data_IF_037856456820
#
_entry.id   IF_037856456820
#
_cell.length_a   1.000
_cell.length_b   1.000
_cell.length_c   1.000
_cell.angle_alpha   90.00
_cell.angle_beta   90.00
_cell.angle_gamma   90.00
#
_symmetry.space_group_name_H-M   'P 1'
#
loop_
_entity.id
_entity.type
_entity.pdbx_description
1 polymer ?
#
# COMPACT_ATOMS: atom_id res chain seq x y z
N UNK A 1 25.06 -1.16 -1.39
CA UNK A 1 23.41 -1.83 -1.04
C UNK A 1 23.22 -2.04 -2.49
N UNK A 2 22.59 -2.57 -3.01
CA UNK A 2 22.41 -2.97 -5.15
C UNK A 2 21.20 -1.77 -5.23
N UNK A 3 21.40 -1.43 -5.53
CA UNK A 3 20.65 -0.38 -6.13
C UNK A 3 20.10 -0.08 -7.62
N UNK A 4 18.93 -0.29 -8.24
CA UNK A 4 18.24 -0.24 -9.27
C UNK A 4 18.20 0.67 -10.29
N UNK A 5 18.90 1.34 -11.18
CA UNK A 5 18.17 2.40 -11.84
C UNK A 5 17.02 1.74 -12.72
N UNK A 6 16.11 3.02 -12.81
CA UNK A 6 14.59 2.95 -13.78
C UNK A 6 14.17 4.41 -14.13
N UNK A 7 13.87 3.56 -15.35
CA UNK A 7 12.84 5.29 -16.15
C UNK A 7 11.76 5.28 -15.86
N UNK A 8 10.90 6.33 -15.50
CA UNK A 8 9.75 7.01 -16.06
C UNK A 8 9.01 6.68 -17.64
N UNK A 9 8.61 5.46 -17.40
CA UNK A 9 7.91 5.54 -18.64
C UNK A 9 6.67 5.87 -19.08
N UNK A 10 5.45 6.03 -18.24
CA UNK A 10 4.15 5.92 -18.25
C UNK A 10 3.82 7.17 -16.75
N UNK A 11 2.16 7.33 -16.88
CA UNK A 11 1.69 7.60 -15.96
C UNK A 11 0.17 7.88 -16.21
N UNK A 12 -0.63 7.52 -15.16
CA UNK A 12 -1.82 7.52 -15.46
C UNK A 12 -2.48 7.74 -13.87
N UNK A 13 -3.64 8.47 -14.83
CA UNK A 13 -4.67 8.99 -13.53
C UNK A 13 -5.34 7.55 -13.21
N UNK A 14 -5.63 7.03 -12.04
CA UNK A 14 -6.65 5.62 -11.67
C UNK A 14 -7.99 5.85 -10.76
N UNK A 15 -7.70 6.98 -10.59
CA UNK A 15 -9.21 7.39 -9.20
C UNK A 15 -8.65 8.98 -9.00
N UNK A 16 -9.64 9.67 -8.38
CA UNK A 16 -9.81 10.48 -7.85
C UNK A 16 -8.89 10.80 -7.03
N UNK A 17 -7.74 11.68 -7.61
CA UNK A 17 -6.60 12.18 -6.45
C UNK A 17 -5.32 11.28 -6.78
N UNK A 18 -5.43 9.81 -7.66
CA UNK A 18 -4.75 9.03 -7.46
C UNK A 18 -4.35 8.56 -9.14
N UNK A 19 -3.03 8.38 -8.83
CA UNK A 19 -2.05 8.42 -10.39
C UNK A 19 -0.94 6.71 -9.71
N UNK A 20 -1.25 6.39 -10.88
CA UNK A 20 -0.13 5.37 -11.44
C UNK A 20 1.06 5.59 -12.13
N UNK A 21 2.65 5.21 -11.82
CA UNK A 21 3.65 5.23 -12.66
C UNK A 21 3.93 4.03 -12.94
N UNK A 22 4.82 4.31 -13.97
CA UNK A 22 5.50 2.84 -14.58
C UNK A 22 6.99 3.15 -15.00
N UNK A 23 8.00 2.27 -14.61
CA UNK A 23 9.28 2.69 -14.57
C UNK A 23 10.17 1.22 -14.34
N UNK A 24 10.64 1.49 -16.21
CA UNK A 24 11.12 0.38 -17.07
C UNK A 24 12.27 0.12 -16.01
N UNK A 25 12.67 -0.74 -15.70
CA UNK A 25 14.00 -1.31 -15.21
C UNK A 25 15.40 -1.79 -16.36
N UNK A 26 14.83 -0.79 -17.18
CA UNK A 26 16.46 -0.58 -18.02
C UNK A 26 16.63 -2.09 -18.26
N UNK A 27 16.21 -3.46 -18.73
CA UNK A 27 16.74 -4.42 -18.65
C UNK A 27 17.43 -5.24 -17.43
N UNK A 28 17.37 -4.29 -16.49
CA UNK A 28 17.83 -5.34 -15.23
C UNK A 28 17.42 -6.27 -14.90
N UNK A 29 17.16 -7.38 -14.03
CA UNK A 29 16.57 -8.10 -13.58
C UNK A 29 16.22 -7.14 -12.03
N UNK A 30 14.86 -7.09 -11.90
CA UNK A 30 14.47 -6.38 -10.58
C UNK A 30 13.37 -7.88 -9.79
N UNK A 31 14.16 -7.79 -9.32
CA UNK A 31 13.24 -9.81 -8.61
C UNK A 31 12.11 -8.91 -7.46
N UNK A 32 11.46 -9.47 -7.13
CA UNK A 32 10.39 -9.12 -6.22
C UNK A 32 9.69 -10.10 -5.74
N UNK A 33 8.67 -9.57 -4.25
CA UNK A 33 7.82 -10.93 -4.07
C UNK A 33 6.56 -10.02 -3.88
N UNK A 34 5.12 -10.11 -4.68
CA UNK A 34 4.15 -9.21 -4.61
C UNK A 34 3.91 -8.75 -3.19
N UNK A 35 3.37 -7.78 -3.02
CA UNK A 35 3.35 -7.11 -2.21
C UNK A 35 4.54 -6.75 -1.06
N UNK A 36 5.38 -6.44 -1.82
CA UNK A 36 6.97 -5.98 -1.30
C UNK A 36 6.80 -4.53 -1.53
N UNK A 37 7.70 -3.89 -1.27
CA UNK A 37 7.69 -2.30 -1.20
C UNK A 37 9.69 -1.87 -1.18
N UNK A 38 9.70 -0.98 -2.50
CA UNK A 38 10.59 -0.08 -2.73
C UNK A 38 11.17 1.25 -2.02
N UNK A 39 12.39 1.85 -1.98
CA UNK A 39 12.28 3.33 -1.88
C UNK A 39 12.99 3.49 -3.46
N UNK A 40 12.26 4.57 -3.60
CA UNK A 40 12.21 5.46 -4.76
C UNK A 40 12.93 6.94 -4.75
N UNK A 41 13.88 6.98 -5.68
CA UNK A 41 15.04 8.45 -5.02
C UNK A 41 14.84 8.96 -6.58
N UNK A 42 14.51 10.43 -6.58
CA UNK A 42 15.24 10.85 -8.16
C UNK A 42 16.45 11.07 -8.28
N UNK A 43 16.95 10.52 -9.77
CA UNK A 43 18.59 10.40 -10.02
C UNK A 43 19.33 11.65 -9.56
N UNK A 44 18.21 12.91 -10.19
CA UNK A 44 18.66 13.91 -10.18
C UNK A 44 17.80 14.85 -9.02
N UNK A 45 18.48 15.54 -7.66
CA UNK A 45 17.56 16.54 -6.98
C UNK A 45 16.51 16.98 -8.32
N UNK A 46 15.44 16.94 -7.81
CA UNK A 46 14.00 18.27 -8.83
C UNK A 46 14.07 19.02 -7.70
N UNK A 47 14.43 19.18 -6.66
CA UNK A 47 13.93 20.07 -5.55
C UNK A 47 15.56 20.26 -4.41
N UNK A 48 15.21 21.78 -3.80
CA UNK A 48 16.20 22.21 -3.26
C UNK A 48 15.99 21.50 -1.68
N UNK A 49 16.87 20.74 -0.95
CA UNK A 49 16.61 19.72 0.34
C UNK A 49 16.96 18.50 0.10
N UNK A 50 18.17 17.74 0.98
CA UNK A 50 18.54 16.80 0.60
C UNK A 50 17.57 15.57 1.34
N UNK A 51 16.46 15.82 1.96
CA UNK A 51 15.77 15.25 2.80
C UNK A 51 14.86 14.76 2.03
N UNK A 52 14.23 15.64 0.89
CA UNK A 52 13.15 14.92 0.25
C UNK A 52 13.23 14.41 -0.94
N UNK A 53 13.82 14.11 -1.34
CA UNK A 53 14.49 13.23 -2.22
C UNK A 53 13.78 11.88 -3.02
N UNK A 54 13.52 10.74 -1.73
CA UNK A 54 13.12 9.63 -1.98
C UNK A 54 11.68 9.49 -1.14
N UNK A 55 11.12 8.50 -1.84
CA UNK A 55 9.69 7.97 -0.99
C UNK A 55 9.56 6.15 -1.20
N UNK A 56 9.02 6.12 -0.54
CA UNK A 56 8.86 4.64 -0.29
C UNK A 56 7.41 4.31 -0.67
N UNK A 57 7.66 3.27 -1.79
CA UNK A 57 5.81 2.93 -2.66
C UNK A 57 6.11 1.31 -2.34
N UNK A 58 4.58 0.78 -2.22
CA UNK A 58 4.42 -0.60 -2.56
C UNK A 58 4.20 -0.72 -4.11
N UNK A 59 5.13 -1.96 -4.45
CA UNK A 59 5.13 -2.15 -6.05
C UNK A 59 3.56 -2.84 -6.32
N UNK A 60 2.99 -2.21 -7.04
CA UNK A 60 1.50 -2.37 -7.50
C UNK A 60 1.33 -3.23 -8.49
N UNK A 61 2.42 -3.60 -9.52
CA UNK A 61 2.65 -4.41 -10.41
C UNK A 61 3.11 -5.95 -9.69
N UNK A 62 2.29 -6.98 -10.30
CA UNK A 62 3.06 -8.16 -10.22
C UNK A 62 4.12 -8.53 -10.74
N UNK A 63 5.15 -9.49 -9.98
CA UNK A 63 6.26 -9.85 -10.68
C UNK A 63 6.41 -10.36 -12.04
N UNK A 64 5.18 -11.05 -12.11
CA UNK A 64 5.30 -11.76 -13.33
C UNK A 64 4.32 -10.56 -14.64
N UNK A 65 4.37 -8.92 -14.46
CA UNK A 65 3.71 -8.73 -15.52
C UNK A 65 5.47 -8.22 -16.50
N UNK A 66 4.71 -8.07 -17.86
CA UNK A 66 5.48 -8.04 -19.12
C UNK A 66 5.90 -6.55 -18.87
N UNK A 67 5.09 -5.71 -18.55
CA UNK A 67 4.82 -4.61 -17.79
C UNK A 67 6.44 -4.10 -17.07
N UNK A 68 6.78 -2.40 -17.19
CA UNK A 68 7.32 -1.87 -16.30
C UNK A 68 6.79 -1.92 -14.89
N UNK A 69 7.39 -2.16 -14.29
CA UNK A 69 7.36 -2.03 -12.80
C UNK A 69 6.21 -0.61 -12.45
N UNK A 70 5.09 -0.71 -11.62
CA UNK A 70 4.54 0.25 -11.24
C UNK A 70 4.30 -0.27 -9.64
N UNK A 71 4.19 1.77 -9.69
CA UNK A 71 3.48 2.17 -8.40
C UNK A 71 2.42 2.93 -8.30
N UNK A 72 1.91 3.00 -7.25
CA UNK A 72 0.33 3.85 -7.47
C UNK A 72 0.30 4.25 -6.62
N UNK A 73 0.23 5.92 -5.70
CA UNK A 73 -0.26 6.81 -5.14
C UNK A 73 -1.31 7.22 -5.33
N UNK A 74 -1.86 8.11 -4.10
CA UNK A 74 -2.92 9.51 -3.96
C UNK A 74 -1.70 10.28 -3.93
N UNK A 75 -2.38 10.97 -4.52
CA UNK A 75 -1.90 12.53 -5.35
C UNK A 75 -1.90 13.81 -3.84
N UNK A 76 -1.15 13.84 -2.57
CA UNK A 76 -1.47 15.18 -1.51
C UNK A 76 0.20 15.85 -1.75
N UNK A 77 -0.25 17.34 -1.55
CA UNK A 77 0.37 18.21 -1.62
C UNK A 77 2.17 17.83 -0.93
N UNK A 78 3.02 17.05 -1.41
CA UNK A 78 4.15 16.60 -1.12
C UNK A 78 4.86 17.10 -2.35
N UNK A 79 6.36 17.87 -1.88
CA UNK A 79 6.84 17.94 -2.52
C UNK A 79 7.47 17.10 -3.60
N UNK A 80 8.25 16.00 -3.35
CA UNK A 80 8.25 14.63 -4.45
C UNK A 80 7.11 14.23 -5.02
N UNK A 81 6.03 14.31 -4.37
CA UNK A 81 4.75 13.66 -5.30
C UNK A 81 4.27 15.42 -6.44
N UNK A 82 4.50 16.32 -6.27
CA UNK A 82 4.65 17.12 -7.11
C UNK A 82 5.62 17.45 -8.58
N UNK A 83 6.38 16.75 -8.07
CA UNK A 83 7.43 16.57 -8.44
C UNK A 83 7.67 15.32 -9.77
N UNK A 84 7.20 14.33 -8.81
CA UNK A 84 6.51 13.09 -9.89
C UNK A 84 5.40 13.53 -10.86
N UNK A 85 4.99 14.12 -10.29
CA UNK A 85 3.48 14.60 -11.58
C UNK A 85 3.85 15.31 -12.71
N UNK A 86 4.70 16.10 -12.27
CA UNK A 86 5.22 17.12 -13.26
C UNK A 86 7.12 16.16 -14.10
N UNK A 87 7.42 15.18 -13.74
CA UNK A 87 8.23 14.57 -14.41
C UNK A 87 8.25 14.31 -15.81
N UNK A 88 9.24 15.06 -16.77
CA UNK A 88 8.98 14.16 -17.99
C UNK A 88 9.03 12.62 -18.03
N UNK A 89 8.61 11.70 -19.14
CA UNK A 89 8.95 10.81 -19.57
C UNK A 89 10.49 10.85 -19.85
N UNK A 90 11.03 9.70 -19.40
CA UNK A 90 12.79 9.29 -19.24
C UNK A 90 12.88 9.73 -17.89
N UNK A 91 12.69 10.38 -17.13
CA UNK A 91 13.30 10.90 -15.53
C UNK A 91 13.96 9.74 -15.22
N UNK A 92 15.15 9.28 -14.70
CA UNK A 92 15.11 8.31 -14.09
C UNK A 92 15.53 8.22 -12.92
N UNK A 93 15.34 7.18 -12.11
CA UNK A 93 15.01 7.20 -10.47
C UNK A 93 16.42 5.88 -10.10
N UNK A 94 16.69 6.24 -9.00
CA UNK A 94 17.72 5.04 -8.02
C UNK A 94 16.04 4.43 -7.38
N UNK A 95 16.65 3.12 -7.53
CA UNK A 95 15.21 2.26 -6.55
C UNK A 95 16.21 1.15 -5.77
N UNK A 96 15.91 1.13 -4.34
CA UNK A 96 16.35 0.40 -3.28
C UNK A 96 16.08 -1.30 -3.95
N UNK A 97 16.77 -2.32 -3.48
CA UNK A 97 16.06 -3.70 -3.41
C UNK A 97 14.92 -3.57 -2.68
N UNK A 98 13.99 -4.66 -3.24
CA UNK A 98 12.59 -4.93 -2.51
C UNK A 98 12.62 -5.40 -1.10
N UNK A 99 11.45 -4.74 -0.27
CA UNK A 99 11.48 -5.22 0.94
C UNK A 99 10.30 -5.08 1.49
N UNK A 100 9.77 -6.13 2.77
CA UNK A 100 9.06 -5.98 3.22
C UNK A 100 8.39 -7.36 3.51
N UNK A 101 7.11 -7.48 4.17
CA UNK A 101 7.04 -9.04 4.71
C UNK A 101 5.46 -9.70 4.60
N UNK A 102 4.89 -8.44 4.26
CA UNK A 102 3.03 -8.02 3.32
C UNK A 102 2.88 -8.90 2.06
N UNK A 103 3.36 -10.02 2.33
CA UNK A 103 3.01 -11.14 0.94
C UNK A 103 2.51 -12.57 1.58
N UNK A 104 1.63 -12.67 0.48
CA UNK A 104 0.82 -13.70 0.58
C UNK A 104 1.57 -15.04 1.20
N UNK A 105 0.79 -15.70 2.28
CA UNK A 105 0.97 -16.89 2.92
C UNK A 105 1.35 -18.15 1.67
N UNK A 106 1.92 -19.14 2.38
CA UNK A 106 2.21 -20.30 1.79
C UNK A 106 1.06 -21.46 1.70
N UNK A 107 0.55 -21.33 2.93
CA UNK A 107 -0.83 -22.41 2.95
C UNK A 107 -2.06 -22.01 2.56
N UNK A 108 -2.35 -23.30 1.31
CA UNK A 108 -3.22 -22.96 0.26
C UNK A 108 -4.50 -23.29 1.14
N UNK A 109 -4.07 -24.25 2.42
CA UNK A 109 -5.32 -24.04 3.18
C UNK A 109 -6.61 -23.38 3.99
N UNK A 110 -5.57 -22.63 4.09
CA UNK A 110 -5.96 -21.20 4.41
C UNK A 110 -6.58 -19.91 3.07
N UNK A 111 -7.52 -19.82 3.62
CA UNK A 111 -8.10 -17.91 2.68
C UNK A 111 -7.29 -16.87 3.35
N UNK A 112 -7.31 -16.24 2.13
CA UNK A 112 -6.28 -14.89 2.35
C UNK A 112 -7.24 -13.72 2.26
N UNK A 113 -7.67 -12.66 3.37
CA UNK A 113 -9.06 -12.00 3.72
C UNK A 113 -7.53 -10.45 3.68
N UNK A 114 -8.09 -9.70 2.34
CA UNK A 114 -7.63 -8.61 2.18
C UNK A 114 -8.87 -7.53 2.84
N UNK A 115 -8.30 -6.50 3.52
CA UNK A 115 -8.70 -5.30 3.92
C UNK A 115 -7.96 -3.98 3.67
N UNK A 116 -8.62 -3.33 2.54
CA UNK A 116 -8.26 -2.69 1.67
C UNK A 116 -8.41 -0.81 2.36
N UNK A 117 -7.87 0.16 2.19
CA UNK A 117 -8.55 1.22 2.66
C UNK A 117 -8.06 2.20 1.24
N UNK A 118 -8.58 3.16 0.61
CA UNK A 118 -7.83 3.89 -0.52
C UNK A 118 -6.99 2.99 -0.94
N UNK A 119 -5.56 4.05 -0.99
CA UNK A 119 -4.10 3.48 -1.98
C UNK A 119 -3.47 2.40 -1.32
N UNK A 120 -4.37 2.14 -0.47
CA UNK A 120 -3.27 0.60 0.63
C UNK A 120 -3.97 -1.13 0.07
N UNK A 121 -4.45 -0.46 -1.30
CA UNK A 121 -4.62 -0.95 -2.62
C UNK A 121 -3.58 -1.95 -2.98
N UNK A 122 -2.44 -1.19 -3.06
CA UNK A 122 -1.19 -1.01 -4.42
C UNK A 122 -0.46 -2.73 -4.28
N UNK A 123 -0.21 -2.74 -2.82
CA UNK A 123 0.22 -4.08 -2.28
C UNK A 123 -0.50 -5.28 -2.88
N UNK A 124 -1.84 -5.06 -2.53
CA UNK A 124 -2.98 -5.99 -2.51
C UNK A 124 -3.12 -6.06 -3.66
N UNK A 125 -3.49 -5.89 -4.70
CA UNK A 125 -3.52 -5.61 -6.43
C UNK A 125 -2.19 -6.69 -6.93
N UNK A 126 -0.87 -6.01 -6.40
CA UNK A 126 0.39 -6.95 -7.22
C UNK A 126 0.36 -8.79 -6.23
N UNK A 127 -0.31 -9.13 -5.38
CA UNK A 127 -1.03 -10.18 -4.92
C UNK A 127 -1.63 -10.89 -5.54
N UNK A 128 -2.81 -10.33 -5.37
CA UNK A 128 -3.79 -10.72 -6.54
C UNK A 128 -3.78 -11.10 -8.18
N UNK A 129 -3.22 -10.17 -8.51
CA UNK A 129 -2.83 -10.18 -9.53
C UNK A 129 -1.41 -11.82 -9.56
N UNK A 130 -0.52 -12.01 -8.96
CA UNK A 130 0.66 -12.67 -9.01
C UNK A 130 -0.40 -13.62 -9.02
N UNK A 131 -1.40 -14.28 -8.05
CA UNK A 131 -2.20 -15.59 -7.31
C UNK A 131 -2.97 -15.93 -8.68
N UNK A 132 -3.59 -15.06 -9.69
CA UNK A 132 -4.08 -15.09 -10.80
C UNK A 132 -3.61 -15.59 -11.97
N UNK A 133 -2.43 -15.10 -11.89
CA UNK A 133 -1.43 -15.07 -13.24
C UNK A 133 -0.94 -16.96 -13.10
N UNK A 134 -0.55 -17.12 -11.71
CA UNK A 134 -0.28 -18.58 -11.33
C UNK A 134 -1.10 -19.55 -10.99
N UNK A 135 -2.22 -19.08 -11.29
CA UNK A 135 -3.51 -20.03 -10.73
C UNK A 135 -3.74 -20.51 -9.55
N UNK A 136 -3.05 -19.82 -8.87
CA UNK A 136 -2.83 -19.69 -7.36
C UNK A 136 -4.41 -20.70 -6.39
N UNK A 137 -4.31 -21.70 -5.68
CA UNK A 137 -5.16 -22.24 -5.27
C UNK A 137 -6.17 -21.50 -4.13
N UNK A 138 -5.31 -20.42 -3.74
CA UNK A 138 -5.67 -19.52 -2.52
C UNK A 138 -6.99 -19.18 -2.31
N UNK A 139 -8.32 -19.11 -1.57
CA UNK A 139 -9.68 -18.70 -1.90
C UNK A 139 -9.15 -16.87 -0.75
N UNK A 140 -9.59 -16.06 -2.34
CA UNK A 140 -8.81 -15.10 -1.81
C UNK A 140 -9.91 -14.06 -1.61
N UNK A 141 -9.78 -13.29 -0.62
CA UNK A 141 -11.69 -12.08 -0.54
C UNK A 141 -11.03 -10.72 -0.67
N UNK A 142 -11.65 -9.57 -0.96
CA UNK A 142 -10.90 -8.40 -1.21
C UNK A 142 -12.21 -7.71 -0.82
N UNK A 143 -12.04 -7.03 0.35
CA UNK A 143 -12.75 -6.15 1.09
C UNK A 143 -11.95 -4.57 0.67
N UNK A 144 -12.73 -3.95 -0.21
CA UNK A 144 -11.92 -2.68 -0.63
C UNK A 144 -12.83 -1.43 -0.53
N UNK A 145 -12.24 -0.41 0.82
CA UNK A 145 -13.06 0.57 1.19
C UNK A 145 -12.70 2.16 0.81
N UNK A 146 -13.15 2.97 0.17
CA UNK A 146 -13.34 4.11 -0.34
C UNK A 146 -14.40 5.10 0.31
N UNK A 147 -14.11 6.12 0.27
CA UNK A 147 -15.16 7.67 0.80
C UNK A 147 -16.08 7.53 -0.83
N UNK A 148 -15.76 7.46 -2.08
CA UNK A 148 -16.71 7.56 -2.85
C UNK A 148 -16.42 6.86 -4.09
N UNK A 149 -17.05 6.47 -5.10
CA UNK A 149 -17.22 5.90 -6.41
C UNK A 149 -15.63 5.75 -6.84
N UNK A 150 -15.83 7.46 -7.15
CA UNK A 150 -14.35 7.97 -8.04
C UNK A 150 -13.43 7.90 -7.27
N UNK A 151 -13.04 7.66 -6.15
CA UNK A 151 -11.88 6.97 -5.72
C UNK A 151 -11.55 5.44 -5.17
N UNK A 152 -11.90 4.96 -5.93
CA UNK A 152 -11.97 3.28 -6.17
C UNK A 152 -10.61 3.15 -7.21
N UNK A 153 -9.62 2.98 -7.15
CA UNK A 153 -8.65 2.99 -7.98
C UNK A 153 -8.96 1.45 -8.42
N UNK A 154 -8.43 0.76 -9.95
CA UNK A 154 -8.53 -0.42 -10.38
C UNK A 154 -10.12 -1.28 -10.48
N UNK A 155 -11.20 -0.23 -10.48
CA UNK A 155 -12.15 -1.14 -9.74
C UNK A 155 -12.66 -2.30 -11.10
N UNK A 156 -12.71 -1.50 -12.53
CA UNK A 156 -12.89 -3.15 -13.53
C UNK A 156 -11.93 -3.67 -14.00
N UNK A 157 -10.28 -3.61 -12.97
CA UNK A 157 -9.73 -4.85 -13.40
C UNK A 157 -9.72 -5.52 -12.50
N UNK A 158 -10.21 -5.44 -10.97
CA UNK A 158 -10.68 -6.15 -10.03
C UNK A 158 -11.95 -7.08 -10.25
N UNK A 159 -12.71 -6.33 -11.12
CA UNK A 159 -14.02 -6.65 -11.68
C UNK A 159 -13.65 -8.17 -12.37
N UNK A 160 -12.60 -7.61 -13.65
CA UNK A 160 -12.48 -8.58 -14.58
C UNK A 160 -11.33 -9.70 -14.06
N UNK A 161 -10.55 -9.49 -12.62
CA UNK A 161 -10.21 -10.74 -12.21
C UNK A 161 -11.26 -11.83 -11.30
N UNK A 162 -12.24 -11.28 -11.37
CA UNK A 162 -13.20 -12.27 -10.36
C UNK A 162 -13.91 -13.22 -11.62
N UNK A 163 -14.03 -12.70 -12.94
CA UNK A 163 -14.13 -13.64 -14.13
C UNK A 163 -13.10 -14.93 -14.51
N UNK A 164 -12.09 -14.33 -14.22
CA UNK A 164 -10.67 -14.93 -14.41
C UNK A 164 -10.12 -15.79 -13.48
N UNK A 165 -10.57 -15.60 -12.36
CA UNK A 165 -9.86 -16.41 -10.72
C UNK A 165 -11.18 -16.68 -10.22
N UNK A 166 -11.96 -17.98 -10.04
CA UNK A 166 -13.10 -18.51 -9.49
C UNK A 166 -12.60 -18.78 -8.24
N UNK A 167 -11.39 -18.66 -7.25
CA UNK A 167 -11.12 -18.51 -6.59
C UNK A 167 -11.02 -16.80 -5.30
N UNK A 168 -10.94 -16.23 -6.34
CA UNK A 168 -11.34 -14.70 -5.98
C UNK A 168 -12.75 -13.93 -5.70
N UNK A 169 -12.97 -13.32 -4.76
CA UNK A 169 -13.89 -12.61 -4.44
C UNK A 169 -14.00 -11.27 -4.34
N UNK A 170 -14.21 -10.30 -4.74
CA UNK A 170 -13.53 -8.45 -4.38
C UNK A 170 -15.21 -7.95 -3.91
N UNK A 171 -15.11 -7.47 -2.95
CA UNK A 171 -16.37 -6.55 -2.12
C UNK A 171 -15.87 -5.60 -2.16
N UNK A 172 -16.15 -4.08 -2.85
CA UNK A 172 -15.92 -3.01 -2.88
C UNK A 172 -16.64 -2.31 -1.91
N UNK A 173 -16.98 -1.47 -1.05
CA UNK A 173 -17.57 -0.68 -0.01
C UNK A 173 -17.37 1.06 -0.48
N UNK A 174 -18.28 1.52 -0.27
CA UNK A 174 -18.12 3.16 -0.50
C UNK A 174 -18.83 3.61 1.07
N UNK A 175 -18.26 4.97 1.61
CA UNK A 175 -18.79 5.30 3.29
C UNK A 175 -19.43 6.30 2.91
N UNK A 176 -19.12 6.95 1.88
CA UNK A 176 -19.22 8.58 1.45
C UNK A 176 -20.86 8.47 1.08
N UNK A 177 -21.38 9.40 1.11
CA UNK A 177 -22.62 9.97 0.76
C UNK A 177 -23.11 10.74 -0.72
N UNK A 178 -22.10 10.74 -1.80
CA UNK A 178 -22.36 11.41 -2.83
C UNK A 178 -22.58 10.29 -3.68
N UNK A 179 -22.31 9.06 -3.88
CA UNK A 179 -22.51 8.30 -4.59
C UNK A 179 -24.06 7.57 -4.51
N UNK A 180 -24.82 7.91 -5.67
CA UNK A 180 -26.83 8.08 -5.53
C UNK A 180 -26.67 6.24 -6.29
N UNK A 181 -25.96 5.80 -7.08
CA UNK A 181 -25.84 4.77 -8.00
C UNK A 181 -24.49 3.96 -7.41
N UNK A 182 -24.47 3.17 -6.74
CA UNK A 182 -23.40 2.32 -6.16
C UNK A 182 -23.88 0.80 -5.98
N UNK A 183 -23.54 -0.09 -6.85
CA UNK A 183 -24.12 -1.65 -6.67
C UNK A 183 -23.49 -2.60 -5.81
N UNK A 184 -22.84 -2.22 -5.18
CA UNK A 184 -21.68 -3.21 -4.05
C UNK A 184 -21.95 -2.71 -2.48
N UNK A 185 -21.44 -2.83 -1.26
CA UNK A 185 -21.38 -2.74 0.09
C UNK A 185 -21.37 -1.27 0.08
N UNK A 186 -22.09 -0.78 1.24
CA UNK A 186 -22.02 0.68 1.46
C UNK A 186 -21.61 0.39 2.96
N UNK A 187 -21.37 1.59 3.15
CA UNK A 187 -20.53 1.63 5.01
C UNK A 187 -19.35 1.46 4.99
N UNK A 188 -19.01 1.28 6.20
CA UNK A 188 -17.43 0.69 7.01
C UNK A 188 -17.60 -0.55 6.94
N UNK A 189 -16.33 -1.14 6.33
CA UNK A 189 -15.94 -2.92 6.68
C UNK A 189 -16.20 -3.02 8.11
N UNK A 190 -17.35 -3.80 8.73
CA UNK A 190 -17.81 -4.41 10.10
C UNK A 190 -18.04 -5.55 9.96
N UNK A 191 -18.19 -6.10 11.19
CA UNK A 191 -18.35 -7.46 11.68
C UNK A 191 -19.11 -8.76 10.75
N UNK A 192 -20.76 -7.95 10.67
CA UNK A 192 -22.02 -7.90 9.48
C UNK A 192 -21.32 -8.22 8.29
N UNK A 193 -20.62 -7.39 7.66
CA UNK A 193 -19.76 -7.30 6.46
C UNK A 193 -19.22 -8.68 6.40
N UNK A 194 -17.91 -8.50 7.05
CA UNK A 194 -16.92 -10.05 7.02
C UNK A 194 -18.09 -10.80 7.28
N UNK A 195 -19.04 -11.48 8.06
CA UNK A 195 -19.98 -12.34 8.49
C UNK A 195 -20.36 -12.88 7.27
N UNK A 196 -20.94 -11.92 6.78
CA UNK A 196 -21.80 -12.27 5.23
C UNK A 196 -20.75 -13.28 4.41
N UNK A 197 -19.63 -12.20 4.12
CA UNK A 197 -18.69 -13.27 3.14
C UNK A 197 -17.92 -14.47 3.41
N UNK A 198 -17.30 -14.44 5.02
CA UNK A 198 -16.70 -15.24 5.33
C UNK A 198 -17.10 -16.27 6.27
N UNK A 199 -18.60 -16.24 6.21
CA UNK A 199 -19.05 -17.10 6.75
C UNK A 199 -18.65 -18.98 6.61
N UNK A 200 -18.14 -20.00 7.55
CA UNK A 200 -17.57 -21.05 7.49
C UNK A 200 -16.40 -21.42 7.18
N UNK A 201 -15.39 -20.13 6.60
CA UNK A 201 -13.85 -20.09 6.76
C UNK A 201 -13.46 -20.55 7.65
N UNK A 202 -12.35 -21.72 7.59
CA UNK A 202 -11.33 -21.72 8.38
C UNK A 202 -10.19 -21.17 8.86
N UNK A 203 -9.81 -20.71 9.72
CA UNK A 203 -8.70 -20.00 9.98
C UNK A 203 -7.96 -19.06 8.78
N UNK A 204 -8.35 -18.17 7.99
CA UNK A 204 -8.32 -17.04 7.65
C UNK A 204 -6.95 -16.10 7.54
N UNK A 205 -6.27 -16.20 7.04
CA UNK A 205 -5.03 -15.44 7.22
C UNK A 205 -5.71 -13.78 6.83
N UNK A 206 -5.31 -12.54 7.43
CA UNK A 206 -6.24 -11.01 7.13
C UNK A 206 -5.04 -10.38 7.03
N UNK A 207 -5.00 -9.47 5.84
CA UNK A 207 -4.14 -8.38 5.23
C UNK A 207 -4.85 -7.16 5.59
N UNK A 208 -4.47 -6.30 6.19
CA UNK A 208 -4.78 -4.76 6.46
C UNK A 208 -3.84 -4.00 6.27
N UNK A 209 -4.42 -2.96 4.90
CA UNK A 209 -3.27 -1.95 4.25
C UNK A 209 -4.51 -0.62 3.55
N UNK A 210 -4.11 0.54 4.53
CA UNK A 210 -4.95 1.47 4.28
C UNK A 210 -4.50 2.68 5.55
N UNK A 211 -4.80 3.66 5.59
CA UNK A 211 -4.65 4.96 6.44
C UNK A 211 -4.70 4.07 7.81
N UNK A 212 -3.41 4.79 8.77
CA UNK A 212 -3.40 4.29 10.11
C UNK A 212 -4.67 3.85 11.12
N UNK A 213 -5.41 4.97 11.14
CA UNK A 213 -6.97 4.58 12.09
C UNK A 213 -7.70 3.61 11.14
N UNK A 214 -7.92 3.05 9.83
CA UNK A 214 -8.56 2.21 9.56
C UNK A 214 -7.36 0.91 9.91
N UNK A 215 -6.42 0.69 9.34
CA UNK A 215 -5.59 -0.04 10.23
C UNK A 215 -5.76 -0.65 11.59
N UNK A 216 -5.86 0.66 12.52
CA UNK A 216 -6.15 0.19 13.60
C UNK A 216 -7.72 -0.47 14.08
N UNK A 217 -8.31 0.37 13.80
CA UNK A 217 -9.82 -0.26 13.43
C UNK A 217 -10.41 -1.71 13.30
N UNK A 218 -9.79 -1.87 12.03
CA UNK A 218 -9.69 -3.40 11.54
C UNK A 218 -9.35 -4.37 12.50
N UNK A 219 -7.81 -4.07 12.74
CA UNK A 219 -7.04 -4.86 13.50
C UNK A 219 -7.66 -4.87 14.80
N UNK A 220 -8.55 -4.25 15.91
CA UNK A 220 -9.04 -4.48 17.07
C UNK A 220 -10.33 -4.75 16.71
N UNK A 221 -11.26 -4.93 15.53
CA UNK A 221 -12.13 -5.43 15.43
C UNK A 221 -12.05 -7.22 14.55
N UNK A 222 -10.79 -7.56 14.21
CA UNK A 222 -10.64 -8.50 14.27
C UNK A 222 -10.24 -9.59 15.73
N UNK A 223 -9.13 -8.82 16.59
CA UNK A 223 -9.05 -9.41 17.95
C UNK A 223 -10.20 -9.33 18.92
N UNK A 224 -11.37 -8.60 18.82
CA UNK A 224 -12.44 -8.99 19.04
C UNK A 224 -13.38 -9.73 18.49
N UNK A 225 -12.95 -10.35 17.78
CA UNK A 225 -13.74 -11.61 17.20
C UNK A 225 -13.00 -12.61 17.70
N UNK A 226 -11.94 -13.08 18.06
CA UNK A 226 -11.06 -13.84 18.51
C UNK A 226 -10.27 -14.37 17.29
N UNK A 227 -9.56 -13.52 16.91
CA UNK A 227 -8.67 -13.70 15.70
C UNK A 227 -7.32 -13.30 16.18
N UNK A 228 -6.03 -14.27 16.20
CA UNK A 228 -4.62 -14.30 16.99
C UNK A 228 -4.06 -13.16 15.92
N UNK A 229 -3.25 -12.28 16.63
CA UNK A 229 -2.38 -10.96 16.09
C UNK A 229 -1.15 -11.84 15.28
N UNK A 230 -1.08 -13.13 14.89
CA UNK A 230 0.06 -14.12 14.23
C UNK A 230 -0.95 -14.02 12.95
N UNK A 231 -2.47 -14.16 13.07
CA UNK A 231 -3.25 -14.33 11.47
C UNK A 231 -3.35 -13.03 11.06
N UNK A 232 -2.64 -12.10 11.45
CA UNK A 232 -2.89 -10.77 10.94
C UNK A 232 -2.06 -9.77 10.43
N UNK A 233 -1.34 -9.90 9.38
CA UNK A 233 -0.28 -8.51 8.66
C UNK A 233 -1.14 -7.60 8.03
N UNK A 234 -0.18 -5.89 8.71
CA UNK A 234 -0.70 -4.83 8.56
C UNK A 234 0.49 -4.42 7.59
N UNK A 235 -0.14 -3.16 6.61
CA UNK A 235 0.59 -2.10 6.17
C UNK A 235 -0.11 -0.35 5.71
N UNK A 236 0.42 0.34 6.69
CA UNK A 236 0.19 1.89 7.32
C UNK A 236 0.42 2.62 6.33
N UNK A 237 -0.39 3.11 5.57
CA UNK A 237 0.05 4.15 4.12
C UNK A 237 -0.48 5.85 5.31
N UNK A 238 0.77 6.10 6.52
CA UNK A 238 0.51 7.66 6.91
C UNK A 238 0.65 8.96 5.96
N UNK A 239 0.31 9.84 6.75
CA UNK A 239 1.30 11.22 6.15
C UNK A 239 2.88 10.69 6.94
N UNK A 240 3.94 10.63 6.16
CA UNK A 240 5.23 10.92 6.42
C UNK A 240 5.35 12.18 7.96
N UNK A 241 5.43 12.03 9.04
CA UNK A 241 5.44 12.41 10.37
C UNK A 241 6.92 12.62 9.97
N UNK A 242 7.76 14.23 9.24
CA UNK A 242 9.43 14.05 9.61
C UNK A 242 9.70 13.41 10.71
N UNK A 243 10.57 12.16 10.39
CA UNK A 243 11.45 11.63 11.54
C UNK A 243 12.22 12.61 12.04
N UNK A 244 12.12 13.41 13.02
CA UNK A 244 12.88 13.64 14.49
C UNK A 244 13.79 13.03 14.47
N UNK A 245 15.09 13.37 14.19
CA UNK A 245 16.17 12.59 14.51
C UNK A 245 16.15 12.66 16.57
N UNK A 246 16.13 11.51 16.90
CA UNK A 246 16.13 11.26 18.32
C UNK A 246 17.73 11.69 18.50
N UNK A 247 18.35 12.71 18.26
CA UNK A 247 19.88 13.01 18.21
C UNK A 247 19.86 14.45 19.02
N UNK A 248 19.65 14.84 19.73
CA UNK A 248 19.97 15.78 20.82
C UNK A 248 19.27 16.32 21.98
N UNK A 249 19.33 15.34 22.87
CA UNK A 249 19.36 15.31 24.05
C UNK A 249 20.39 14.71 24.86
N UNK A 250 21.39 15.76 24.79
CA UNK A 250 22.97 15.48 25.77
C UNK A 250 22.80 16.55 26.46
N UNK A 251 23.05 16.27 27.43
CA UNK A 251 22.96 17.00 29.07
C UNK A 251 24.14 18.40 29.05
N UNK A 252 22.51 19.65 29.22
CA UNK A 252 23.51 20.82 30.16
C UNK A 252 23.27 20.50 31.36
N UNK A 253 24.56 19.91 32.24
CA UNK A 253 24.94 19.88 33.25
C UNK A 253 24.67 21.17 33.61
N UNK A 254 23.94 22.12 34.49
CA UNK A 254 24.30 23.35 35.01
C UNK A 254 24.78 22.87 36.45
N UNK A 255 26.06 23.82 36.32
CA UNK A 255 26.39 23.72 37.83
C UNK A 255 25.96 25.31 38.69
N UNK A 256 25.31 24.78 39.40
CA UNK A 256 25.78 26.09 40.64
C UNK A 256 26.43 26.20 41.32
N UNK A 257 27.28 27.35 41.34
CA UNK A 257 28.41 28.32 42.27
C UNK A 257 27.10 29.01 43.26
N UNK A 258 27.34 28.51 44.19
CA UNK A 258 26.60 29.16 45.08
C UNK A 258 28.09 29.67 46.10
N UNK A 259 28.05 31.11 45.66
CA UNK A 259 28.88 31.94 46.44
C UNK A 259 28.36 32.88 47.67
N UNK A 260 28.34 32.46 48.69
CA UNK A 260 28.26 33.23 49.42
C UNK A 260 29.32 34.12 50.12
N UNK A 261 29.41 35.48 50.13
CA UNK A 261 29.90 36.50 51.21
C UNK A 261 29.07 37.90 51.58
N UNK A 262 28.60 37.88 52.71
CA UNK A 262 28.32 39.58 53.14
C UNK A 262 27.18 40.38 53.28
#
# INVERSE_FOLDING_TARGET
MAEYEMTLVDRQRIARDTMAFWLDTNAASFGFRAGQHADFMFMRPCMEGENDNSRTFSIASSPHDKRPVMIAMRMRRTAFKAALKSAALGTKFIVSRPRGSFTLHRDITRPAVFLAGGIGIAPIRSIIHQATQECLPHRLYLFYSNREADDVAFIEEFESLTVQNPNFTFIPTVTGHRTIAWPYEKGHINREMLSRYLLGLKGPIYYIAGPSGMVTAMADLLNASGVSDDDVKTEEFGDYKLHQNPAQNDSGTVINHSDSAL
#
